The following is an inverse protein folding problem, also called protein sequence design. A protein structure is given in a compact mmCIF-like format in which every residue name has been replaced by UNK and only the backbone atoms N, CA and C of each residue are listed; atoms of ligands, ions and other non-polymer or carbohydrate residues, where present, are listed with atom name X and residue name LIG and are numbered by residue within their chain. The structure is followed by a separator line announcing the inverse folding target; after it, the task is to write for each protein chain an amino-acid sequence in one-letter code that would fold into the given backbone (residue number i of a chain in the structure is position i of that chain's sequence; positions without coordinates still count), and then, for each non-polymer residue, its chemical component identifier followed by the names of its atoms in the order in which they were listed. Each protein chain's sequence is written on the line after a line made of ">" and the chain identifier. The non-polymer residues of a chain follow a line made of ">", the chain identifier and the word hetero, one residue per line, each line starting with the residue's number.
data_IF_056124820837
#
_entry.id   IF_056124820837
#
_cell.length_a   1.000
_cell.length_b   1.000
_cell.length_c   1.000
_cell.angle_alpha   90.00
_cell.angle_beta   90.00
_cell.angle_gamma   90.00
#
_symmetry.space_group_name_H-M   'P 1'
#
loop_
_entity.id
_entity.type
_entity.pdbx_description
1 polymer ?
#
# COMPACT_ATOMS: atom_id res chain seq x y z
N UNK A 1 7.23 3.95 2.33
CA UNK A 1 7.15 3.24 3.64
C UNK A 1 5.88 3.53 4.68
N UNK A 2 4.70 4.48 4.57
CA UNK A 2 4.38 4.91 5.32
C UNK A 2 3.26 4.01 6.26
N UNK A 3 3.62 2.54 6.64
CA UNK A 3 2.96 1.80 8.13
C UNK A 3 4.00 1.69 8.98
N UNK A 4 5.82 2.09 8.56
CA UNK A 4 6.34 2.25 9.90
C UNK A 4 6.03 2.82 10.88
N UNK A 5 5.63 4.49 10.37
CA UNK A 5 5.46 5.50 11.36
C UNK A 5 4.23 5.69 11.89
N UNK A 6 2.77 4.24 11.82
CA UNK A 6 1.63 4.65 12.61
C UNK A 6 1.75 3.94 13.68
N UNK A 7 2.72 2.93 14.67
CA UNK A 7 2.33 1.77 15.23
C UNK A 7 3.42 2.75 16.74
N UNK A 8 4.56 2.98 15.83
CA UNK A 8 5.86 3.57 16.48
C UNK A 8 5.25 5.01 17.80
N UNK A 9 4.22 5.61 17.40
CA UNK A 9 3.92 7.01 17.95
C UNK A 9 3.24 6.78 19.47
N UNK A 10 3.55 5.42 19.89
CA UNK A 10 3.27 5.26 21.43
C UNK A 10 4.22 4.65 22.45
N UNK A 11 5.42 4.43 21.70
CA UNK A 11 6.66 3.82 22.97
C UNK A 11 6.95 5.40 23.64
N UNK A 12 6.89 5.21 24.88
CA UNK A 12 7.72 6.45 25.60
C UNK A 12 9.24 5.31 26.68
N UNK A 13 10.19 5.72 25.87
CA UNK A 13 11.15 4.78 26.89
C UNK A 13 11.46 4.55 28.08
N UNK A 14 11.41 3.59 28.89
CA UNK A 14 11.50 3.40 30.32
C UNK A 14 13.25 2.35 30.13
N UNK A 15 14.38 2.77 30.43
CA UNK A 15 15.70 2.09 30.63
C UNK A 15 15.03 1.18 31.89
N UNK A 16 15.99 -0.16 31.47
CA UNK A 16 15.63 -1.13 32.75
C UNK A 16 16.66 -1.98 32.51
N UNK A 17 18.04 -2.08 33.65
CA UNK A 17 18.77 -3.20 33.97
C UNK A 17 18.57 -5.02 33.79
N UNK A 18 19.50 -5.11 33.06
CA UNK A 18 19.30 -6.27 32.51
C UNK A 18 19.52 -7.62 33.75
N UNK A 19 18.77 -8.66 33.91
CA UNK A 19 18.77 -9.75 34.61
C UNK A 19 18.61 -11.08 33.53
N UNK A 20 19.27 -12.54 33.65
CA UNK A 20 19.33 -13.06 32.50
C UNK A 20 17.78 -13.86 32.14
N UNK A 21 17.13 -13.28 31.28
CA UNK A 21 15.78 -13.81 30.57
C UNK A 21 15.91 -14.88 30.32
N UNK A 22 14.86 -15.60 30.65
CA UNK A 22 14.57 -16.94 30.09
C UNK A 22 13.78 -16.42 28.21
N UNK A 23 14.00 -16.98 27.43
CA UNK A 23 14.03 -17.00 26.12
C UNK A 23 12.37 -16.88 26.14
N UNK A 24 11.38 -15.74 26.74
CA UNK A 24 10.13 -15.96 26.44
C UNK A 24 9.33 -15.55 25.01
N UNK A 25 8.90 -16.77 24.42
CA UNK A 25 8.52 -16.64 22.65
C UNK A 25 7.08 -15.00 23.07
N UNK A 26 7.89 -14.23 22.20
CA UNK A 26 6.65 -12.92 22.17
C UNK A 26 5.45 -13.23 21.72
N UNK A 27 4.44 -12.29 21.91
CA UNK A 27 3.10 -12.87 21.59
C UNK A 27 3.04 -13.24 19.91
N UNK A 28 1.99 -13.89 19.55
CA UNK A 28 1.94 -14.45 18.18
C UNK A 28 0.21 -14.41 17.85
N UNK A 29 0.21 -14.07 16.61
CA UNK A 29 -1.26 -14.45 16.40
C UNK A 29 -1.61 -15.04 15.49
N UNK A 30 -2.48 -15.60 15.30
CA UNK A 30 -3.18 -16.56 14.66
C UNK A 30 -4.15 -15.85 13.14
N UNK A 31 -3.83 -16.32 12.23
CA UNK A 31 -4.33 -15.84 10.96
C UNK A 31 -5.02 -16.97 10.44
N UNK A 32 -6.28 -17.01 9.62
CA UNK A 32 -6.75 -17.96 8.86
C UNK A 32 -6.70 -17.26 7.49
N UNK A 33 -6.21 -18.19 6.71
CA UNK A 33 -5.88 -17.79 4.97
C UNK A 33 -6.78 -18.76 4.69
N UNK A 34 -7.47 -18.20 3.19
CA UNK A 34 -8.95 -18.80 2.83
C UNK A 34 -8.41 -18.77 1.29
N UNK A 35 -8.53 -19.74 0.48
CA UNK A 35 -8.76 -20.22 -1.11
C UNK A 35 -9.96 -19.78 -1.25
N UNK A 36 -10.48 -18.67 -1.99
CA UNK A 36 -11.57 -18.02 -2.56
C UNK A 36 -11.35 -17.80 -4.29
N UNK A 37 -10.31 -18.65 -4.45
CA UNK A 37 -10.24 -18.71 -6.21
C UNK A 37 -10.53 -20.24 -6.77
N UNK A 38 -10.64 -20.45 -8.25
CA UNK A 38 -10.84 -21.29 -8.95
C UNK A 38 -9.63 -22.33 -9.04
N UNK A 39 -8.04 -22.06 -8.16
CA UNK A 39 -7.41 -23.04 -8.26
C UNK A 39 -7.07 -23.77 -7.12
N UNK A 40 -6.84 -25.19 -7.94
CA UNK A 40 -6.54 -26.39 -6.59
C UNK A 40 -5.38 -26.37 -6.08
N UNK A 41 -4.23 -24.98 -6.53
CA UNK A 41 -3.11 -24.93 -6.24
C UNK A 41 -2.39 -23.48 -5.87
N UNK A 42 -3.21 -23.11 -4.66
CA UNK A 42 -2.52 -21.37 -4.48
C UNK A 42 -1.76 -21.96 -3.15
N UNK A 43 -0.79 -20.92 -3.29
CA UNK A 43 0.75 -20.68 -2.28
C UNK A 43 0.43 -19.55 -2.04
N UNK A 44 0.67 -19.66 -0.35
CA UNK A 44 0.59 -18.47 0.36
C UNK A 44 2.52 -18.12 1.02
N UNK A 45 2.79 -16.85 1.36
CA UNK A 45 4.02 -16.74 1.85
C UNK A 45 4.17 -15.28 3.30
N UNK A 46 4.47 -15.34 3.96
CA UNK A 46 4.58 -14.53 5.52
C UNK A 46 5.87 -13.81 5.16
N UNK A 47 6.08 -12.50 4.95
CA UNK A 47 7.41 -12.02 5.24
C UNK A 47 6.87 -10.91 5.87
N UNK A 48 8.40 -10.35 6.82
CA UNK A 48 8.24 -9.01 7.68
C UNK A 48 9.47 -9.18 8.35
N UNK A 49 9.35 -8.04 8.91
CA UNK A 49 10.95 -7.86 9.91
C UNK A 49 9.90 -8.14 12.29
N UNK A 50 11.11 -9.10 11.97
CA UNK A 50 10.89 -9.71 14.00
C UNK A 50 10.69 -8.73 14.69
N UNK A 51 10.14 -8.13 14.92
CA UNK A 51 10.02 -6.69 16.23
C UNK A 51 11.03 -7.38 17.53
N UNK A 52 10.99 -8.85 17.97
CA UNK A 52 11.17 -8.82 19.07
C UNK A 52 12.42 -9.79 18.63
N UNK A 53 12.81 -9.77 17.83
CA UNK A 53 13.81 -10.27 17.00
C UNK A 53 15.38 -9.29 16.77
N UNK A 54 15.13 -7.38 17.06
CA UNK A 54 15.88 -6.60 16.86
C UNK A 54 15.65 -6.23 15.41
N UNK A 55 14.54 -6.40 14.54
CA UNK A 55 13.91 -6.14 13.22
C UNK A 55 14.82 -7.18 12.25
N UNK A 56 15.04 -8.22 12.91
CA UNK A 56 15.68 -9.56 11.81
C UNK A 56 14.91 -10.18 10.85
N UNK A 57 15.17 -10.17 9.28
CA UNK A 57 14.19 -10.37 8.53
C UNK A 57 13.54 -11.96 8.32
N UNK A 58 12.54 -11.97 8.68
CA UNK A 58 11.54 -13.00 8.87
C UNK A 58 10.81 -13.32 7.71
N UNK A 59 10.82 -14.54 7.29
CA UNK A 59 9.97 -15.50 6.50
C UNK A 59 9.19 -16.96 7.29
N UNK A 60 7.73 -17.15 7.18
CA UNK A 60 6.96 -18.15 8.01
C UNK A 60 7.66 -19.50 7.20
N UNK A 61 7.78 -20.29 7.52
CA UNK A 61 8.12 -21.94 6.71
C UNK A 61 7.06 -22.24 6.13
N UNK A 62 7.12 -23.61 5.41
CA UNK A 62 5.76 -23.99 5.23
C UNK A 62 4.54 -24.68 5.77
N UNK A 63 4.78 -24.61 6.84
CA UNK A 63 4.15 -24.89 7.82
C UNK A 63 3.08 -24.08 8.53
N UNK A 64 3.49 -22.76 8.08
CA UNK A 64 2.73 -21.87 8.39
C UNK A 64 2.71 -21.41 9.84
N UNK A 65 3.59 -22.29 10.97
CA UNK A 65 3.79 -21.85 12.21
C UNK A 65 5.33 -21.44 12.48
N UNK A 66 6.16 -22.30 11.40
CA UNK A 66 7.64 -21.75 12.69
C UNK A 66 8.60 -20.51 11.42
N UNK A 67 8.82 -19.82 12.68
CA UNK A 67 9.64 -18.26 11.86
C UNK A 67 11.05 -18.99 11.55
N UNK A 68 11.42 -18.48 10.17
CA UNK A 68 12.51 -18.51 9.74
C UNK A 68 13.09 -17.29 9.65
N UNK A 69 14.98 -17.41 9.88
CA UNK A 69 15.44 -16.34 10.36
C UNK A 69 16.85 -16.51 8.98
N UNK A 70 16.65 -16.26 7.78
CA UNK A 70 17.58 -16.50 6.47
C UNK A 70 19.05 -15.61 7.19
N UNK A 71 20.13 -16.93 6.94
CA UNK A 71 21.24 -16.33 7.28
C UNK A 71 21.78 -15.47 6.01
N UNK A 72 22.70 -14.63 6.39
CA UNK A 72 23.76 -13.73 5.55
C UNK A 72 24.53 -14.56 4.49
N UNK A 73 24.03 -14.58 3.45
CA UNK A 73 25.01 -15.47 2.27
C UNK A 73 25.92 -14.50 2.26
N UNK A 74 27.42 -15.28 1.39
CA UNK A 74 28.92 -14.92 0.83
C UNK A 74 28.30 -13.75 -0.87
N UNK A 75 27.29 -14.51 -1.53
CA UNK A 75 27.27 -13.49 -2.99
C UNK A 75 25.31 -13.44 -2.62
N UNK A 76 25.19 -12.45 -3.62
CA UNK A 76 23.86 -11.98 -3.64
C UNK A 76 22.99 -12.74 -4.99
N UNK A 77 21.38 -12.94 -4.39
CA UNK A 77 20.55 -13.41 -5.40
C UNK A 77 20.56 -14.88 -4.77
N UNK A 78 20.98 -15.13 -3.75
CA UNK A 78 20.75 -16.62 -3.27
C UNK A 78 19.46 -16.77 -2.87
N UNK A 79 19.08 -18.18 -3.18
CA UNK A 79 17.18 -19.02 -2.80
C UNK A 79 17.11 -18.98 -1.38
N UNK A 80 16.34 -19.07 -0.36
CA UNK A 80 15.96 -19.25 0.88
C UNK A 80 16.52 -21.03 0.92
N UNK A 81 17.04 -20.81 2.34
CA UNK A 81 17.77 -22.74 2.37
C UNK A 81 16.24 -23.18 2.70
N UNK A 82 15.56 -22.69 3.11
CA UNK A 82 14.08 -23.24 3.66
C UNK A 82 12.81 -23.19 2.96
N UNK A 83 11.95 -24.08 2.79
CA UNK A 83 10.86 -24.43 2.48
C UNK A 83 9.56 -23.36 3.02
N UNK A 84 9.48 -22.34 2.20
CA UNK A 84 8.32 -21.32 3.19
C UNK A 84 6.94 -20.82 2.03
N UNK A 85 6.63 -22.25 1.25
CA UNK A 85 5.76 -21.99 0.21
C UNK A 85 4.37 -22.75 0.93
N UNK A 86 3.47 -22.18 2.23
CA UNK A 86 2.38 -22.41 2.47
C UNK A 86 1.37 -22.38 1.41
N UNK A 87 0.72 -24.31 1.84
CA UNK A 87 -0.25 -24.52 0.81
C UNK A 87 -1.64 -24.31 1.12
N UNK A 88 -2.48 -23.54 0.43
CA UNK A 88 -3.97 -23.19 0.93
C UNK A 88 -5.16 -24.29 0.83
N UNK A 89 -4.86 -25.18 -0.18
CA UNK A 89 -5.35 -26.52 -0.52
C UNK A 89 -6.45 -26.14 -1.92
N UNK A 90 -7.57 -26.42 -1.72
CA UNK A 90 -8.72 -26.41 -2.75
C UNK A 90 -9.60 -25.79 -2.77
N UNK A 91 -10.44 -25.18 -3.90
CA UNK A 91 -11.25 -24.01 -3.26
C UNK A 91 -12.08 -24.09 -2.18
N UNK A 92 -11.95 -23.02 -1.61
CA UNK A 92 -13.12 -23.24 -0.34
C UNK A 92 -12.20 -23.53 0.84
N UNK A 93 -10.82 -23.94 1.04
CA UNK A 93 -9.98 -24.44 1.45
C UNK A 93 -9.93 -22.85 3.03
N UNK A 94 -9.74 -23.70 3.95
CA UNK A 94 -9.31 -22.51 5.22
C UNK A 94 -7.90 -23.08 6.21
N UNK A 95 -6.98 -22.78 6.19
CA UNK A 95 -5.59 -23.12 6.84
C UNK A 95 -5.26 -21.77 8.05
N UNK A 96 -4.90 -22.14 9.06
CA UNK A 96 -4.53 -21.45 10.32
C UNK A 96 -3.27 -21.10 9.91
N UNK A 97 -2.06 -20.27 10.22
CA UNK A 97 -1.32 -19.77 10.44
C UNK A 97 -0.93 -18.90 11.97
N UNK A 98 -0.05 -19.11 12.48
CA UNK A 98 0.85 -18.59 13.47
C UNK A 98 1.85 -17.54 12.90
N UNK A 99 1.59 -16.59 12.81
CA UNK A 99 2.96 -15.44 12.94
C UNK A 99 2.99 -14.65 14.50
N UNK A 100 4.87 -14.31 14.40
CA UNK A 100 5.18 -14.02 15.87
C UNK A 100 5.33 -12.32 15.28
N UNK A 101 4.98 -10.92 16.22
CA UNK A 101 5.43 -9.97 16.15
C UNK A 101 6.29 -9.70 14.86
N UNK A 102 5.36 -8.98 13.86
CA UNK A 102 6.34 -8.59 12.86
C UNK A 102 5.92 -7.32 12.06
N UNK A 103 6.45 -6.53 11.97
CA UNK A 103 6.74 -5.09 11.17
C UNK A 103 6.86 -4.90 9.46
N UNK A 104 6.13 -4.63 8.75
CA UNK A 104 6.29 -4.24 7.49
C UNK A 104 6.16 -5.72 6.67
N UNK A 105 5.06 -6.69 7.26
CA UNK A 105 5.23 -7.27 7.23
C UNK A 105 3.93 -7.32 5.93
N UNK A 106 4.29 -8.70 5.10
CA UNK A 106 3.02 -9.15 3.84
C UNK A 106 2.67 -10.46 3.80
N UNK A 107 1.56 -10.65 3.37
CA UNK A 107 0.96 -11.83 3.15
C UNK A 107 0.55 -11.97 1.73
N UNK A 108 1.80 -12.93 1.29
CA UNK A 108 1.90 -13.21 -0.62
C UNK A 108 1.26 -14.25 -1.01
N UNK A 109 0.36 -13.98 -2.18
CA UNK A 109 -0.45 -15.08 -2.69
C UNK A 109 -0.23 -14.98 -3.94
N UNK A 110 -0.17 -16.85 -4.63
CA UNK A 110 0.47 -17.33 -5.91
C UNK A 110 -0.64 -18.03 -6.19
N UNK A 111 -0.93 -18.18 -7.71
CA UNK A 111 -1.96 -19.28 -8.27
C UNK A 111 -0.88 -19.83 -9.09
N UNK A 112 -1.39 -20.90 -9.07
CA UNK A 112 -0.70 -22.06 -10.21
C UNK A 112 0.78 -22.91 -10.22
N UNK A 113 1.51 -21.63 -9.34
CA UNK A 113 2.86 -21.58 -9.72
C UNK A 113 3.44 -20.58 -8.11
N UNK A 114 4.57 -21.34 -7.57
CA UNK A 114 5.35 -21.44 -6.16
C UNK A 114 6.16 -19.43 -6.61
N UNK A 115 5.93 -18.65 -5.52
CA UNK A 115 7.20 -17.33 -5.47
C UNK A 115 8.41 -17.90 -5.41
N UNK A 116 9.55 -17.57 -6.08
CA UNK A 116 10.65 -17.17 -5.64
C UNK A 116 11.33 -15.97 -4.96
N UNK A 117 11.70 -16.31 -3.81
CA UNK A 117 12.14 -15.16 -3.12
C UNK A 117 13.51 -15.14 -2.90
N UNK A 118 14.59 -14.52 -3.19
CA UNK A 118 15.88 -14.54 -2.72
C UNK A 118 16.83 -13.54 -1.51
N UNK A 119 18.05 -14.29 -1.06
CA UNK A 119 18.42 -13.60 -0.26
C UNK A 119 19.55 -12.99 -0.77
N UNK A 120 19.83 -11.44 -0.46
CA UNK A 120 21.56 -10.81 -0.48
C UNK A 120 22.11 -10.81 0.73
N UNK A 121 23.52 -10.46 0.93
CA UNK A 121 24.49 -10.15 1.78
C UNK A 121 23.71 -9.15 2.88
N UNK A 122 23.41 -9.47 4.18
CA UNK A 122 23.11 -8.52 5.00
C UNK A 122 22.88 -9.20 6.17
N UNK A 123 21.62 -10.17 6.65
CA UNK A 123 20.94 -10.66 4.94
C UNK A 123 19.90 -9.54 4.91
N UNK A 124 19.16 -9.65 3.46
CA UNK A 124 18.12 -8.53 3.07
C UNK A 124 17.69 -9.74 1.94
N UNK A 125 16.18 -9.79 2.80
CA UNK A 125 15.59 -10.77 1.83
C UNK A 125 15.13 -9.29 0.54
N UNK A 126 14.95 -9.89 -1.05
CA UNK A 126 14.66 -9.58 -2.05
C UNK A 126 13.38 -9.84 -2.26
N UNK A 127 12.21 -8.94 -1.90
CA UNK A 127 10.80 -9.62 -2.72
C UNK A 127 10.40 -10.08 -4.15
N UNK A 128 9.30 -10.42 -4.62
CA UNK A 128 8.82 -10.55 -6.05
C UNK A 128 8.88 -9.29 -6.22
N UNK A 129 9.59 -8.68 -7.82
CA UNK A 129 9.11 -7.40 -8.19
C UNK A 129 8.73 -7.35 -9.68
N UNK A 130 7.61 -6.21 -9.43
CA UNK A 130 6.74 -6.43 -10.60
C UNK A 130 7.40 -5.55 -12.06
N UNK A 131 8.21 -4.60 -11.68
CA UNK A 131 9.25 -3.62 -12.15
C UNK A 131 10.87 -3.74 -12.69
N UNK A 132 10.69 -5.33 -12.81
CA UNK A 132 12.26 -5.26 -12.88
C UNK A 132 11.63 -6.80 -14.27
N UNK A 133 11.64 -6.71 -15.71
CA UNK A 133 11.47 -7.68 -16.62
C UNK A 133 12.63 -9.24 -16.59
N UNK A 134 13.62 -8.80 -15.37
CA UNK A 134 14.21 -10.37 -15.54
C UNK A 134 13.72 -10.88 -13.98
N UNK A 135 13.09 -10.58 -13.48
CA UNK A 135 12.43 -10.98 -11.88
C UNK A 135 11.93 -12.66 -12.73
N UNK A 136 12.04 -13.20 -11.61
CA UNK A 136 11.73 -15.08 -12.19
C UNK A 136 10.19 -14.63 -11.57
N UNK A 137 9.57 -13.78 -11.12
CA UNK A 137 8.20 -13.66 -10.73
C UNK A 137 7.54 -13.00 -11.69
N UNK A 138 7.77 -12.41 -12.30
CA UNK A 138 7.18 -11.01 -13.44
C UNK A 138 5.91 -12.04 -14.25
N UNK A 139 6.06 -12.81 -14.70
CA UNK A 139 5.30 -13.59 -15.24
C UNK A 139 4.33 -14.67 -14.72
N UNK A 140 4.26 -14.34 -13.35
CA UNK A 140 3.55 -15.20 -12.47
C UNK A 140 2.43 -14.49 -11.68
N UNK A 141 1.12 -15.07 -11.80
CA UNK A 141 -0.26 -14.31 -11.43
C UNK A 141 0.16 -14.41 -9.55
N UNK A 142 -0.07 -13.28 -8.80
CA UNK A 142 0.20 -13.17 -7.58
C UNK A 142 0.23 -11.41 -7.24
N UNK A 143 -0.41 -11.53 -5.80
CA UNK A 143 -0.50 -10.51 -5.08
C UNK A 143 -0.31 -10.60 -3.83
N UNK A 144 -0.68 -9.44 -2.93
CA UNK A 144 0.12 -9.55 -1.44
C UNK A 144 -1.04 -8.56 -1.13
N UNK A 145 -1.14 -8.70 0.75
CA UNK A 145 -1.83 -7.48 1.60
C UNK A 145 -0.71 -7.38 2.59
N UNK A 146 -0.62 -6.43 2.92
CA UNK A 146 0.29 -5.74 4.12
C UNK A 146 -0.03 -5.74 5.46
N UNK A 147 0.45 -5.58 6.69
CA UNK A 147 0.39 -6.11 7.79
C UNK A 147 1.44 -5.43 8.69
N UNK A 148 0.89 -4.82 10.07
CA UNK A 148 2.37 -4.85 10.83
C UNK A 148 1.18 -5.41 12.17
N UNK A 149 2.36 -6.29 12.90
CA UNK A 149 1.03 -7.22 13.87
C UNK A 149 2.69 -6.59 15.05
N UNK A 150 2.52 -5.88 16.04
CA UNK A 150 3.22 -5.40 17.62
C UNK A 150 2.56 -4.62 18.55
N UNK A 151 2.94 -5.09 19.69
CA UNK A 151 2.52 -4.48 20.78
C UNK A 151 1.10 -5.15 21.09
N UNK A 152 0.83 -6.41 20.61
CA UNK A 152 -0.53 -7.08 20.86
C UNK A 152 -1.66 -6.26 20.33
N UNK A 153 -1.44 -5.33 18.76
CA UNK A 153 -2.48 -4.50 17.94
C UNK A 153 -1.61 -5.18 16.46
N UNK A 154 -2.81 -5.10 15.78
CA UNK A 154 -2.33 -5.39 14.13
C UNK A 154 -2.97 -4.18 13.31
N UNK A 155 -2.29 -3.80 12.60
CA UNK A 155 -2.91 -3.01 11.28
C UNK A 155 -2.93 -3.52 10.32
N UNK A 156 -3.98 -4.13 9.13
CA UNK A 156 -3.65 -4.65 7.90
C UNK A 156 -4.61 -3.99 6.99
N UNK A 157 -3.60 -4.21 5.69
CA UNK A 157 -4.48 -3.66 4.27
C UNK A 157 -4.31 -4.28 3.40
N UNK A 158 -5.14 -3.81 2.32
CA UNK A 158 -5.20 -4.60 0.56
C UNK A 158 -3.85 -3.48 0.47
N UNK A 159 -3.52 -3.84 -1.26
CA UNK A 159 -2.69 -2.86 -1.45
C UNK A 159 -2.60 -2.91 -2.97
N UNK A 160 -2.64 -1.39 -3.60
CA UNK A 160 -2.46 -1.10 -5.10
C UNK A 160 -1.85 -0.24 -5.49
N UNK A 161 -0.88 0.19 -4.32
CA UNK A 161 0.06 0.90 -4.73
C UNK A 161 1.26 0.65 -5.53
N UNK A 162 1.32 -0.74 -5.64
CA UNK A 162 2.51 -1.15 -6.48
C UNK A 162 1.93 -1.30 -8.07
N UNK A 163 0.39 -2.53 -7.67
CA UNK A 163 0.00 -2.86 -8.75
C UNK A 163 -1.69 -4.24 -8.30
N UNK A 164 -2.14 -4.37 -9.52
CA UNK A 164 -3.13 -4.70 -8.76
C UNK A 164 -3.72 -6.41 -9.92
N UNK A 165 -3.53 -7.83 -9.40
CA UNK A 165 -4.32 -8.69 -9.99
C UNK A 165 -5.18 -9.42 -9.31
N UNK A 166 -4.75 -9.90 -8.26
CA UNK A 166 -5.67 -10.43 -7.24
C UNK A 166 -6.30 -10.25 -6.64
N UNK A 167 -8.00 -10.28 -6.08
CA UNK A 167 -8.75 -10.06 -5.12
C UNK A 167 -8.13 -10.82 -3.62
N UNK A 168 -7.97 -9.64 -3.01
CA UNK A 168 -7.67 -10.02 -1.56
C UNK A 168 -8.61 -9.12 -0.37
N UNK A 169 -9.30 -10.11 0.24
CA UNK A 169 -9.52 -9.84 1.30
C UNK A 169 -9.79 -9.53 3.03
N UNK A 170 -10.15 -9.18 3.92
CA UNK A 170 -9.98 -9.02 4.85
C UNK A 170 -11.37 -8.75 5.91
N UNK A 171 -11.23 -9.21 6.99
CA UNK A 171 -12.47 -9.86 7.90
C UNK A 171 -11.84 -9.79 9.19
N UNK A 172 -11.59 -8.85 10.21
CA UNK A 172 -11.20 -8.51 11.41
C UNK A 172 -12.00 -8.49 12.34
N UNK A 173 -11.68 -9.18 13.20
CA UNK A 173 -12.40 -9.75 14.97
C UNK A 173 -12.03 -8.57 15.79
N UNK A 174 -11.71 -7.62 16.12
CA UNK A 174 -11.23 -7.15 17.56
C UNK A 174 -11.50 -7.98 18.84
N UNK A 175 -10.52 -7.67 20.04
CA UNK A 175 -11.06 -8.09 21.29
C UNK A 175 -12.38 -7.53 21.55
N UNK A 176 -12.13 -5.82 21.54
CA UNK A 176 -13.45 -4.81 21.64
C UNK A 176 -13.67 -4.11 20.35
N UNK A 177 -15.00 -4.08 20.10
CA UNK A 177 -15.40 -3.17 19.10
C UNK A 177 -15.80 -4.10 17.81
N UNK A 178 -16.84 -3.44 16.94
CA UNK A 178 -17.69 -3.98 15.54
C UNK A 178 -16.42 -4.76 14.74
N UNK A 179 -16.82 -5.63 14.33
CA UNK A 179 -16.06 -6.61 13.22
C UNK A 179 -16.10 -5.55 12.18
N UNK A 180 -14.56 -6.03 11.76
CA UNK A 180 -14.40 -4.42 9.90
C UNK A 180 -14.21 -5.29 9.37
N UNK A 181 -14.59 -5.31 8.01
CA UNK A 181 -14.22 -5.50 6.58
C UNK A 181 -13.39 -4.74 5.41
N UNK A 182 -12.49 -5.27 4.89
CA UNK A 182 -12.23 -4.94 3.34
C UNK A 182 -12.50 -5.90 2.25
N UNK A 183 -13.65 -5.46 1.58
CA UNK A 183 -14.37 -6.82 0.78
C UNK A 183 -13.44 -6.90 -0.64
N UNK A 184 -12.43 -6.35 -0.85
CA UNK A 184 -11.94 -6.66 -1.80
C UNK A 184 -12.43 -6.29 -3.52
N UNK A 185 -11.51 -6.87 -4.46
CA UNK A 185 -12.19 -6.39 -6.28
C UNK A 185 -13.62 -7.48 -6.08
N UNK A 186 -14.68 -6.72 -6.79
CA UNK A 186 -15.55 -7.40 -7.60
C UNK A 186 -15.15 -8.34 -8.36
N UNK A 187 -16.02 -9.29 -9.06
CA UNK A 187 -15.45 -10.67 -9.38
C UNK A 187 -15.04 -10.60 -10.88
N UNK A 188 -15.54 -9.02 -11.82
CA UNK A 188 -15.29 -8.82 -13.05
C UNK A 188 -13.92 -7.52 -12.29
N UNK A 189 -13.78 -7.13 -11.19
CA UNK A 189 -13.08 -5.95 -11.00
C UNK A 189 -11.64 -5.55 -11.61
N UNK A 190 -11.19 -6.74 -11.54
CA UNK A 190 -9.60 -6.88 -12.33
C UNK A 190 -10.02 -6.36 -13.86
N UNK A 191 -11.14 -6.87 -14.57
CA UNK A 191 -11.45 -6.06 -16.12
C UNK A 191 -12.17 -5.32 -16.01
N UNK A 192 -12.73 -4.68 -15.18
CA UNK A 192 -12.57 -3.65 -15.10
C UNK A 192 -11.89 -2.32 -15.08
N UNK A 193 -11.13 -2.51 -14.52
CA UNK A 193 -9.73 -2.06 -14.15
C UNK A 193 -8.77 -2.41 -15.49
N UNK A 194 -8.48 -3.06 -16.19
CA UNK A 194 -8.23 -3.31 -17.51
C UNK A 194 -8.72 -2.50 -18.47
N UNK A 195 -10.07 -2.72 -18.35
CA UNK A 195 -10.64 -1.67 -19.55
C UNK A 195 -11.07 -0.58 -19.50
N UNK A 196 -11.37 0.51 -18.26
CA UNK A 196 -11.46 1.46 -18.37
C UNK A 196 -10.08 1.86 -18.48
N UNK A 197 -8.81 1.36 -18.21
CA UNK A 197 -7.55 2.14 -18.48
C UNK A 197 -7.54 2.30 -20.38
N UNK A 198 -8.07 0.78 -20.95
CA UNK A 198 -7.57 0.91 -22.46
C UNK A 198 -8.68 1.85 -22.97
N UNK A 199 -9.82 2.13 -22.04
CA UNK A 199 -10.46 3.61 -22.78
C UNK A 199 -10.25 4.71 -22.21
N UNK A 200 -9.08 5.04 -22.22
CA UNK A 200 -8.56 5.94 -21.65
C UNK A 200 -8.39 7.08 -23.01
N UNK A 201 -8.31 8.44 -22.54
CA UNK A 201 -8.04 9.48 -24.01
C UNK A 201 -6.35 9.02 -24.27
N UNK A 202 -5.49 9.24 -23.13
CA UNK A 202 -4.29 9.16 -22.83
C UNK A 202 -4.23 7.23 -23.08
N UNK A 203 -3.27 7.43 -23.93
CA UNK A 203 -2.83 5.73 -24.53
C UNK A 203 -1.77 5.54 -23.81
N UNK A 204 -0.87 6.40 -22.64
CA UNK A 204 -0.21 5.94 -21.41
C UNK A 204 -0.97 5.01 -20.58
N UNK A 205 -2.19 5.22 -20.35
CA UNK A 205 -3.24 4.50 -19.35
C UNK A 205 -3.01 3.32 -19.54
N UNK A 206 -3.41 2.52 -20.95
CA UNK A 206 -3.26 1.35 -21.34
C UNK A 206 -2.30 0.70 -21.27
N UNK A 207 -0.94 1.47 -21.24
CA UNK A 207 0.26 0.57 -20.68
C UNK A 207 0.56 0.22 -19.52
N UNK A 208 -0.60 0.75 -18.43
CA UNK A 208 -0.41 -0.06 -17.37
C UNK A 208 -0.76 -1.52 -17.33
N UNK A 209 -1.18 -1.70 -18.39
CA UNK A 209 -1.93 -3.33 -18.17
C UNK A 209 -0.70 -4.47 -18.57
N UNK A 210 0.07 -4.93 -18.10
CA UNK A 210 1.08 -5.90 -18.05
C UNK A 210 0.06 -7.27 -18.79
N UNK A 211 0.68 -7.66 -19.95
CA UNK A 211 0.09 -8.55 -20.03
C UNK A 211 1.56 -10.51 -20.29
N UNK A 212 0.72 -11.10 -19.90
CA UNK A 212 1.77 -12.82 -20.44
C UNK A 212 0.69 -13.14 -21.25
N UNK A 213 1.48 -14.11 -22.25
CA UNK A 213 1.13 -15.17 -23.17
C UNK A 213 -0.14 -14.48 -23.92
N UNK A 214 -0.36 -12.94 -23.71
CA UNK A 214 -1.30 -12.16 -24.60
C UNK A 214 -2.59 -11.70 -24.09
N UNK A 215 -2.66 -12.48 -22.50
CA UNK A 215 -3.90 -12.09 -21.52
C UNK A 215 -3.26 -10.92 -20.38
N UNK A 216 -4.11 -10.37 -19.86
CA UNK A 216 -3.68 -9.56 -18.80
C UNK A 216 -3.46 -10.18 -17.52
N UNK A 217 -2.24 -10.05 -17.25
CA UNK A 217 -2.04 -10.80 -15.88
C UNK A 217 -2.04 -9.51 -14.90
N UNK A 218 -1.75 -8.07 -14.71
CA UNK A 218 -1.71 -7.53 -13.72
C UNK A 218 -2.04 -5.85 -14.42
N UNK A 219 -2.37 -4.83 -13.42
CA UNK A 219 -2.46 -3.76 -13.75
C UNK A 219 -1.49 -2.54 -12.97
N UNK A 220 -0.11 -2.51 -13.63
CA UNK A 220 1.06 -1.66 -12.58
C UNK A 220 0.32 -0.22 -12.04
N UNK A 221 0.62 0.00 -10.89
CA UNK A 221 0.30 1.91 -10.69
C UNK A 221 0.87 2.34 -11.22
N UNK A 222 0.76 3.73 -11.56
CA UNK A 222 0.99 4.88 -12.30
C UNK A 222 3.10 4.93 -12.27
N UNK A 223 3.32 4.56 -10.96
CA UNK A 223 4.68 5.08 -10.55
C UNK A 223 5.53 3.91 -11.02
N UNK A 224 5.16 2.63 -10.81
CA UNK A 224 5.72 1.51 -11.21
C UNK A 224 5.81 1.57 -13.25
N UNK A 225 4.80 1.74 -13.30
CA UNK A 225 4.65 1.52 -15.05
C UNK A 225 5.44 2.99 -15.59
N UNK A 226 5.62 4.01 -15.00
CA UNK A 226 6.95 5.13 -15.04
C UNK A 226 7.97 4.46 -15.04
N UNK A 227 8.87 3.73 -13.98
CA UNK A 227 9.71 3.08 -13.66
C UNK A 227 10.10 1.90 -14.86
N UNK A 228 9.13 1.02 -15.07
CA UNK A 228 9.43 0.40 -16.54
C UNK A 228 9.34 0.69 -17.64
N UNK A 229 9.15 1.93 -18.02
CA UNK A 229 9.31 2.72 -19.35
C UNK A 229 10.32 3.32 -19.56
N UNK A 230 11.39 3.31 -18.40
CA UNK A 230 12.37 4.22 -18.45
C UNK A 230 12.18 5.84 -18.24
N UNK A 231 10.81 6.08 -17.85
CA UNK A 231 10.36 7.15 -17.23
C UNK A 231 9.58 8.07 -18.07
N UNK A 232 9.31 7.53 -19.28
CA UNK A 232 8.74 8.07 -20.40
C UNK A 232 6.96 8.02 -20.89
N UNK A 233 6.25 7.25 -19.37
CA UNK A 233 4.51 7.64 -19.58
C UNK A 233 4.56 8.82 -18.54
N UNK A 234 3.14 9.45 -19.28
CA UNK A 234 2.35 10.67 -18.14
C UNK A 234 3.07 11.75 -18.48
N UNK A 235 4.33 12.03 -19.38
CA UNK A 235 4.83 13.13 -19.40
C UNK A 235 4.24 14.79 -19.54
N UNK A 236 3.80 15.65 -18.71
CA UNK A 236 3.02 17.13 -19.11
C UNK A 236 1.56 16.72 -18.78
N UNK A 237 1.07 15.59 -18.14
CA UNK A 237 -0.03 14.75 -17.84
C UNK A 237 -1.07 15.88 -16.91
N UNK A 238 -0.32 16.37 -15.36
CA UNK A 238 -1.03 16.94 -14.62
C UNK A 238 -0.30 18.25 -14.72
N UNK A 239 0.96 18.61 -15.69
CA UNK A 239 1.09 19.69 -15.47
C UNK A 239 -0.03 21.11 -15.53
N UNK A 240 -0.65 20.83 -16.70
CA UNK A 240 -1.87 21.62 -16.34
C UNK A 240 -2.92 22.19 -15.34
N UNK A 241 -3.34 20.55 -14.61
CA UNK A 241 -3.92 20.89 -13.26
C UNK A 241 -3.04 21.47 -12.26
N UNK A 242 -2.00 20.96 -12.45
CA UNK A 242 -0.82 22.10 -11.60
C UNK A 242 -0.89 23.60 -12.04
N UNK A 243 -0.45 23.78 -12.57
CA UNK A 243 -0.54 24.79 -12.76
C UNK A 243 -2.08 26.14 -12.19
N UNK A 244 -3.46 25.09 -12.74
CA UNK A 244 -4.63 25.33 -12.46
C UNK A 244 -4.55 25.99 -10.75
N UNK A 245 -4.15 24.62 -10.01
CA UNK A 245 -3.87 24.59 -8.64
C UNK A 245 -3.03 26.02 -8.36
N UNK A 246 -1.73 25.79 -8.48
CA UNK A 246 -1.01 27.23 -8.37
C UNK A 246 -1.34 28.83 -8.54
N UNK A 247 -2.37 28.98 -9.88
CA UNK A 247 -2.70 30.04 -10.43
C UNK A 247 -3.88 30.71 -9.63
N UNK A 248 -4.55 29.69 -8.78
CA UNK A 248 -5.92 30.09 -7.74
C UNK A 248 -5.12 30.58 -6.79
N UNK A 249 -4.24 29.65 -5.89
CA UNK A 249 -4.07 29.70 -4.96
C UNK A 249 -2.82 31.15 -5.09
N UNK A 250 -2.48 31.65 -6.15
CA UNK A 250 -1.96 33.11 -5.89
C UNK A 250 -2.97 34.20 -5.75
N UNK A 251 -4.19 33.67 -5.52
CA UNK A 251 -5.80 34.98 -5.71
C UNK A 251 -6.42 34.53 -4.02
N UNK A 252 -6.19 33.39 -3.58
CA UNK A 252 -6.62 33.16 -2.58
C UNK A 252 -5.55 32.36 -1.32
N UNK A 253 -5.76 32.12 -0.22
CA UNK A 253 -5.41 30.98 0.51
C UNK A 253 -5.90 29.75 0.15
N UNK A 254 -4.79 28.72 0.69
CA UNK A 254 -5.36 26.84 0.45
C UNK A 254 -5.69 26.51 2.44
N UNK A 255 -6.08 26.30 2.74
CA UNK A 255 -5.66 25.91 4.43
C UNK A 255 -5.86 24.20 4.64
N UNK A 256 -4.66 23.55 4.97
CA UNK A 256 -4.59 22.43 4.64
C UNK A 256 -4.82 22.10 6.46
N UNK A 257 -5.56 20.99 6.87
CA UNK A 257 -5.70 20.24 8.25
C UNK A 257 -4.96 19.05 7.96
N UNK A 258 -3.47 19.28 9.29
CA UNK A 258 -2.61 18.00 8.99
C UNK A 258 -3.36 17.18 10.04
N UNK A 259 -4.16 17.30 10.28
CA UNK A 259 -4.81 15.90 11.74
C UNK A 259 -3.73 15.78 12.54
N UNK A 260 -2.69 16.70 12.77
CA UNK A 260 -1.71 16.20 13.54
C UNK A 260 -1.69 17.74 14.44
N UNK A 261 -0.79 18.17 15.44
CA UNK A 261 -0.58 19.02 16.56
C UNK A 261 -0.36 20.64 15.59
N UNK A 262 0.00 20.34 14.56
CA UNK A 262 -0.17 22.19 13.80
C UNK A 262 -1.53 22.23 13.95
N UNK A 263 -2.47 21.32 13.58
CA UNK A 263 -4.15 22.13 12.88
C UNK A 263 -4.09 22.30 11.97
N UNK A 264 -5.19 23.33 11.44
CA UNK A 264 -5.18 24.34 10.57
C UNK A 264 -3.68 24.99 9.58
N UNK A 265 -3.31 24.87 8.82
CA UNK A 265 -1.92 25.89 8.35
C UNK A 265 -2.31 26.17 7.08
N UNK A 266 -2.27 27.81 6.84
CA UNK A 266 -2.70 28.08 5.25
C UNK A 266 -1.46 28.37 4.85
N UNK A 267 -1.71 28.25 3.67
CA UNK A 267 -1.01 28.17 2.13
C UNK A 267 -1.10 29.37 1.24
N UNK A 268 -0.14 29.90 0.63
CA UNK A 268 -0.19 31.10 -0.69
C UNK A 268 0.73 29.95 -1.79
N UNK A 269 0.25 30.85 -3.01
CA UNK A 269 1.41 30.53 -3.87
C UNK A 269 1.89 32.05 -4.26
N UNK A 270 3.14 32.16 -3.83
CA UNK A 270 4.52 33.28 -4.25
C UNK A 270 5.66 32.73 -4.95
N UNK A 271 5.77 33.73 -6.14
CA UNK A 271 6.89 33.41 -6.24
C UNK A 271 7.23 31.95 -7.21
N UNK A 272 6.09 31.75 -7.75
CA UNK A 272 5.72 29.71 -8.03
C UNK A 272 5.89 29.03 -6.79
N UNK A 273 5.57 29.17 -5.90
CA UNK A 273 5.72 28.30 -4.76
C UNK A 273 4.45 28.34 -3.69
N UNK A 274 4.13 27.27 -3.61
CA UNK A 274 3.02 26.97 -2.61
C UNK A 274 3.49 27.19 -0.82
N UNK A 275 3.58 28.28 -0.42
CA UNK A 275 3.96 28.94 1.00
C UNK A 275 3.13 28.86 2.05
N UNK A 276 3.57 27.69 2.78
CA UNK A 276 2.99 27.63 4.28
C UNK A 276 3.90 28.20 5.41
N UNK A 277 3.83 29.75 6.10
CA UNK A 277 4.09 30.65 7.23
C UNK A 277 4.70 29.67 7.98
N UNK A 278 6.02 29.30 8.11
CA UNK A 278 6.03 28.68 9.77
C UNK A 278 6.52 26.96 9.47
N UNK A 279 6.13 26.60 8.04
CA UNK A 279 5.72 25.25 8.01
C UNK A 279 6.88 25.01 6.49
N UNK A 280 7.26 25.56 5.72
CA UNK A 280 7.63 25.56 4.29
C UNK A 280 7.56 25.58 3.36
N UNK A 281 7.82 24.71 1.70
CA UNK A 281 6.68 25.67 0.58
C UNK A 281 7.09 24.16 0.02
N UNK A 282 6.29 24.30 -0.95
CA UNK A 282 6.35 23.59 -2.15
C UNK A 282 6.15 23.89 -3.33
N UNK A 283 7.42 23.86 -4.01
CA UNK A 283 7.36 23.99 -5.97
C UNK A 283 6.44 23.17 -6.36
N UNK A 284 6.24 23.72 -7.63
CA UNK A 284 4.99 23.03 -8.82
C UNK A 284 5.48 21.49 -9.25
N UNK A 285 5.00 20.88 -8.53
CA UNK A 285 4.92 18.83 -8.84
C UNK A 285 5.16 18.45 -10.25
N UNK A 286 6.14 17.85 -10.40
CA UNK A 286 5.82 17.07 -12.05
C UNK A 286 4.48 16.24 -11.83
N UNK A 287 4.27 15.49 -13.00
CA UNK A 287 3.29 14.36 -12.95
C UNK A 287 3.93 12.93 -12.11
N UNK A 288 5.29 13.03 -12.26
CA UNK A 288 5.84 11.52 -11.43
C UNK A 288 5.85 11.83 -10.34
N UNK A 289 5.94 13.43 -9.79
CA UNK A 289 5.83 13.39 -8.42
C UNK A 289 4.58 13.11 -7.20
N UNK A 290 3.59 13.63 -8.19
CA UNK A 290 1.99 13.22 -7.78
C UNK A 290 2.20 11.88 -7.62
N UNK A 291 2.59 11.08 -8.69
CA UNK A 291 1.86 9.94 -8.37
C UNK A 291 2.67 8.70 -7.28
N UNK A 292 3.91 9.55 -7.30
CA UNK A 292 5.18 8.44 -6.42
C UNK A 292 5.14 9.17 -4.86
N UNK A 293 4.38 10.27 -4.62
CA UNK A 293 4.07 10.80 -3.58
C UNK A 293 5.82 11.25 -2.38
N UNK A 294 6.75 11.20 -3.45
CA UNK A 294 7.93 10.99 -2.82
C UNK A 294 9.20 11.59 -3.32
N UNK A 295 9.05 12.41 -4.67
CA UNK A 295 10.23 13.13 -5.14
C UNK A 295 9.53 14.18 -5.25
N UNK A 296 10.61 15.19 -5.87
CA UNK A 296 10.57 16.25 -6.26
C UNK A 296 10.11 17.43 -4.82
N UNK A 297 9.13 18.12 -4.92
CA UNK A 297 8.80 18.89 -3.69
C UNK A 297 8.02 18.24 -2.38
N UNK A 298 8.02 16.93 -2.67
CA UNK A 298 7.59 16.14 -1.63
C UNK A 298 8.77 15.38 -1.17
N UNK A 299 9.94 15.43 -1.51
CA UNK A 299 11.09 14.24 -1.08
C UNK A 299 11.81 15.30 0.35
N UNK A 300 11.69 14.38 1.58
CA UNK A 300 12.52 14.18 2.84
C UNK A 300 11.68 15.37 3.53
N UNK A 301 10.67 15.53 3.21
CA UNK A 301 9.76 16.51 4.49
C UNK A 301 9.06 15.91 5.40
N UNK A 302 9.79 16.61 6.45
CA UNK A 302 9.31 16.40 8.15
C UNK A 302 9.01 17.43 8.95
N UNK A 303 8.34 17.10 9.98
CA UNK A 303 7.80 18.36 11.03
C UNK A 303 6.04 18.21 10.15
N UNK A 304 6.03 19.80 9.84
CA UNK A 304 4.89 20.37 9.27
C UNK A 304 4.52 19.93 8.14
N UNK A 305 5.23 19.49 7.19
CA UNK A 305 5.81 18.97 5.90
C UNK A 305 5.06 17.68 5.58
N UNK A 306 5.81 17.14 6.57
CA UNK A 306 5.48 15.73 6.29
C UNK A 306 3.64 15.66 6.35
N UNK A 307 2.75 16.10 7.07
CA UNK A 307 1.25 16.01 6.97
C UNK A 307 0.96 16.62 5.74
N UNK A 308 1.43 17.71 5.52
CA UNK A 308 1.34 18.70 4.54
C UNK A 308 1.95 18.23 3.26
N UNK A 309 2.27 17.25 3.40
CA UNK A 309 2.86 15.93 2.04
C UNK A 309 1.79 14.83 1.37
N UNK A 310 1.34 14.49 2.61
CA UNK A 310 0.37 13.64 2.61
C UNK A 310 -1.13 14.08 1.72
N UNK A 311 -1.32 15.65 2.62
CA UNK A 311 -3.04 15.37 2.47
C UNK A 311 -2.69 16.38 0.77
N UNK A 312 -1.73 17.08 0.61
CA UNK A 312 -1.75 17.84 -1.04
C UNK A 312 -1.28 17.37 -1.90
N UNK A 313 -0.60 15.39 -2.27
CA UNK A 313 -0.33 15.13 -2.50
C UNK A 313 -1.85 13.95 -3.20
N UNK A 314 -2.84 13.60 -1.94
CA UNK A 314 -4.06 12.94 -1.24
C UNK A 314 -4.46 13.89 -2.76
N UNK A 315 -4.73 15.05 -2.21
CA UNK A 315 -5.56 16.12 -3.14
C UNK A 315 -5.29 16.44 -4.84
N UNK A 316 -3.87 15.97 -4.89
CA UNK A 316 -3.43 16.34 -6.62
C UNK A 316 -4.04 14.86 -7.06
N UNK A 317 -3.80 13.60 -6.27
CA UNK A 317 -4.38 12.78 -7.25
C UNK A 317 -5.66 11.97 -7.44
N UNK A 318 -6.49 12.90 -6.03
CA UNK A 318 -8.08 12.61 -6.50
C UNK A 318 -8.68 13.87 -7.21
N UNK A 319 -7.49 15.14 -7.24
CA UNK A 319 -7.98 15.94 -8.15
C UNK A 319 -9.47 16.80 -7.63
N UNK A 320 -8.93 17.18 -6.23
CA UNK A 320 -9.79 18.03 -5.44
C UNK A 320 -9.24 19.24 -4.94
N UNK A 321 -7.90 19.40 -4.75
CA UNK A 321 -7.72 20.80 -4.56
C UNK A 321 -7.95 22.17 -5.15
N UNK A 322 -8.76 21.84 -6.57
CA UNK A 322 -9.69 23.06 -7.22
C UNK A 322 -11.02 23.54 -6.77
N UNK A 323 -11.50 22.23 -5.76
CA UNK A 323 -13.46 22.03 -4.86
C UNK A 323 -13.43 23.10 -4.02
N UNK A 324 -12.18 23.36 -3.31
CA UNK A 324 -12.72 24.30 -2.21
C UNK A 324 -11.42 24.98 -1.83
N UNK A 325 -11.13 25.21 -0.44
CA UNK A 325 -9.96 25.97 -0.17
C UNK A 325 -9.78 25.22 0.96
N UNK A 326 -10.11 24.35 1.77
CA UNK A 326 -9.93 23.77 3.12
C UNK A 326 -9.77 22.23 2.67
N UNK A 327 -8.38 21.32 3.14
CA UNK A 327 -8.09 20.05 2.93
C UNK A 327 -7.48 19.65 3.99
N UNK A 328 -8.10 18.14 3.83
CA UNK A 328 -9.46 17.86 3.57
C UNK A 328 -10.20 18.46 4.42
N UNK A 329 -11.07 18.81 4.12
CA UNK A 329 -12.44 18.99 4.74
C UNK A 329 -13.42 18.25 4.60
N UNK A 330 -14.83 18.95 4.24
CA UNK A 330 -16.26 18.13 4.09
C UNK A 330 -15.50 17.12 2.93
N UNK A 331 -14.71 17.43 1.82
CA UNK A 331 -14.79 16.72 0.65
C UNK A 331 -15.46 15.10 0.63
N UNK A 332 -15.93 14.58 0.12
CA UNK A 332 -17.01 13.63 -0.21
C UNK A 332 -15.98 12.97 -1.08
N UNK A 333 -16.30 11.31 -0.94
CA UNK A 333 -15.75 9.95 -1.98
C UNK A 333 -16.24 10.49 -3.49
N UNK A 334 -17.21 10.42 -3.21
CA UNK A 334 -18.24 11.04 -4.58
C UNK A 334 -17.77 12.55 -5.36
N UNK A 335 -16.83 13.08 -5.18
CA UNK A 335 -16.62 14.31 -5.48
C UNK A 335 -14.87 14.10 -6.03
N UNK A 336 -14.47 12.91 -5.44
CA UNK A 336 -13.21 12.34 -6.08
C UNK A 336 -13.01 11.91 -7.78
N UNK A 337 -11.51 11.92 -8.62
CA UNK A 337 -11.72 11.63 -9.97
C UNK A 337 -12.34 12.44 -10.73
N UNK A 338 -12.99 13.60 -10.84
CA UNK A 338 -14.51 14.20 -11.59
C UNK A 338 -13.84 14.77 -12.54
N UNK A 339 -12.44 15.05 -12.89
CA UNK A 339 -11.34 15.54 -13.61
C UNK A 339 -10.95 15.08 -14.63
N UNK A 340 -10.97 15.43 -16.08
CA UNK A 340 -10.58 14.70 -17.22
C UNK A 340 -8.80 14.07 -16.72
N UNK A 341 -8.34 15.34 -16.33
CA UNK A 341 -6.89 15.16 -15.73
C UNK A 341 -7.11 14.51 -14.16
N UNK A 342 -6.98 13.40 -13.79
CA UNK A 342 -6.87 12.61 -12.49
C UNK A 342 -6.16 11.38 -12.35
N UNK A 343 -5.98 10.57 -11.33
CA UNK A 343 -5.46 9.45 -11.03
C UNK A 343 -6.57 7.99 -11.67
N UNK A 344 -6.53 8.14 -13.04
CA UNK A 344 -7.28 7.35 -13.66
C UNK A 344 -7.77 5.36 -13.21
N UNK A 345 -6.00 5.56 -12.40
CA UNK A 345 -5.95 4.48 -11.81
C UNK A 345 -6.41 3.84 -10.34
N UNK A 346 -6.47 4.69 -10.08
CA UNK A 346 -6.90 5.22 -8.49
C UNK A 346 -8.32 5.13 -8.64
N UNK A 347 -9.36 5.37 -9.23
CA UNK A 347 -10.28 5.30 -9.54
C UNK A 347 -10.85 4.64 -10.01
N UNK A 348 -10.52 3.61 -10.84
CA UNK A 348 -10.87 2.57 -11.21
C UNK A 348 -10.50 1.85 -10.14
N UNK A 349 -9.77 1.42 -9.91
CA UNK A 349 -9.45 0.64 -8.53
C UNK A 349 -11.03 0.75 -7.25
N UNK A 350 -10.60 1.82 -7.00
CA UNK A 350 -11.69 2.02 -6.18
C UNK A 350 -13.27 1.82 -6.96
N UNK A 351 -13.18 1.79 -7.90
CA UNK A 351 -14.97 1.96 -8.71
C UNK A 351 -14.83 0.34 -8.58
N UNK A 352 -13.46 -0.81 -9.06
CA UNK A 352 -13.67 -2.06 -8.73
C UNK A 352 -13.50 -2.89 -7.32
N UNK A 353 -13.28 -2.14 -6.57
CA UNK A 353 -13.73 -2.97 -5.24
C UNK A 353 -15.69 -3.00 -4.72
N UNK A 354 -15.67 -3.87 -4.19
CA UNK A 354 -17.24 -4.24 -3.63
C UNK A 354 -17.97 -3.07 -2.31
N UNK A 355 -16.79 -2.61 -1.56
CA UNK A 355 -16.57 -1.39 -0.46
C UNK A 355 -16.56 0.12 -1.06
N UNK A 356 -15.93 -0.21 -2.45
CA UNK A 356 -15.31 1.04 -2.76
C UNK A 356 -13.34 1.13 -2.42
N UNK A 357 -13.25 -0.01 -1.39
CA UNK A 357 -12.07 0.64 -0.50
C UNK A 357 -11.09 -0.05 -1.35
N UNK A 358 -9.50 0.37 -1.65
CA UNK A 358 -8.50 -0.45 -1.84
C UNK A 358 -7.40 0.83 -2.25
N UNK A 359 -6.03 0.54 -1.38
CA UNK A 359 -4.77 1.65 -1.58
C UNK A 359 -4.35 1.75 -2.75
N UNK A 360 -4.88 2.80 -3.33
CA UNK A 360 -4.01 3.09 -4.57
C UNK A 360 -3.24 3.96 -5.10
N UNK A 361 -2.81 4.67 -3.88
CA UNK A 361 -1.23 5.54 -3.97
C UNK A 361 -0.89 5.41 -2.48
N UNK A 362 0.24 5.84 -2.54
CA UNK A 362 1.05 6.10 -1.29
C UNK A 362 0.31 6.89 0.17
N UNK A 363 -0.98 7.74 -0.32
CA UNK A 363 -1.66 8.55 0.76
C UNK A 363 -3.03 8.57 0.76
N UNK A 364 -3.41 7.16 0.00
CA UNK A 364 -5.09 7.03 0.42
C UNK A 364 -5.40 7.02 1.39
N UNK A 365 -4.80 6.59 2.43
CA UNK A 365 -5.31 6.82 3.91
C UNK A 365 -5.56 8.41 4.51
N UNK A 366 -5.23 9.74 3.50
CA UNK A 366 -5.45 10.19 3.76
C UNK A 366 -7.31 10.49 4.38
N UNK A 367 -7.96 10.52 4.81
CA UNK A 367 -9.65 10.77 5.46
C UNK A 367 -10.40 11.46 4.00
N UNK A 368 -11.49 11.51 3.91
CA UNK A 368 -12.28 12.10 3.12
C UNK A 368 -12.55 12.82 4.79
N UNK A 369 -12.32 14.25 4.41
CA UNK A 369 -13.12 15.28 5.72
C UNK A 369 -14.20 14.80 6.19
N UNK A 370 -14.35 15.10 7.66
CA UNK A 370 -15.91 15.24 8.09
C UNK A 370 -16.26 14.03 9.11
N UNK A 371 -15.52 12.43 8.55
CA UNK A 371 -15.44 11.12 9.25
C UNK A 371 -16.18 10.36 7.86
N UNK A 372 -15.79 10.91 6.75
CA UNK A 372 -16.32 10.15 5.71
C UNK A 372 -15.51 8.65 5.10
N UNK A 373 -15.90 7.19 4.64
CA UNK A 373 -15.35 6.44 4.36
C UNK A 373 -14.11 6.27 3.72
N UNK A 374 -13.18 5.57 4.76
CA UNK A 374 -11.96 5.49 4.45
C UNK A 374 -12.06 4.41 2.54
N UNK A 375 -10.92 5.14 1.94
CA UNK A 375 -10.91 4.60 0.60
C UNK A 375 -9.60 3.97 0.73
N UNK A 376 -8.68 3.71 1.59
CA UNK A 376 -7.79 3.02 1.64
C UNK A 376 -7.57 1.61 1.94
N UNK A 377 -8.64 1.11 2.77
CA UNK A 377 -9.27 -0.31 3.15
C UNK A 377 -8.00 -1.14 3.92
N UNK A 378 -8.13 -0.62 4.83
CA UNK A 378 -7.37 -1.35 6.25
C UNK A 378 -8.42 -1.50 7.59
N UNK A 379 -7.72 -2.93 8.49
CA UNK A 379 -7.94 -3.23 9.61
C UNK A 379 -7.45 -2.59 10.35
N UNK A 380 -8.13 -2.81 11.81
CA UNK A 380 -6.87 -2.70 13.23
C UNK A 380 -7.39 -2.59 13.88
N UNK A 381 -6.64 -3.00 15.35
CA UNK A 381 -6.93 -2.83 16.55
C UNK A 381 -6.72 -4.07 17.32
N UNK A 382 -6.81 -4.69 18.53
CA UNK A 382 -6.25 -5.53 19.03
C UNK A 382 -6.79 -7.07 18.43
N UNK A 383 -6.00 -7.65 18.35
CA UNK A 383 -6.90 -9.06 17.30
C UNK A 383 -7.33 -10.20 18.25
N UNK A 384 -8.74 -10.40 17.83
CA UNK A 384 -9.43 -11.64 17.93
C UNK A 384 -9.24 -12.73 17.35
N UNK A 385 -10.09 -12.62 15.93
CA UNK A 385 -9.02 -12.94 14.88
C UNK A 385 -9.29 -12.22 13.60
N UNK A 386 -8.20 -12.62 12.75
CA UNK A 386 -7.86 -12.15 11.60
C UNK A 386 -8.47 -13.05 10.19
N UNK A 387 -8.85 -12.97 9.43
CA UNK A 387 -9.45 -14.06 7.93
C UNK A 387 -9.02 -12.95 7.06
N UNK A 388 -7.90 -13.72 6.00
CA UNK A 388 -7.53 -13.15 4.81
C UNK A 388 -7.34 -14.26 4.14
N UNK A 389 -8.68 -13.21 3.13
CA UNK A 389 -9.09 -14.49 1.76
C UNK A 389 -8.20 -14.03 0.32
N UNK A 390 -7.85 -14.73 -0.33
CA UNK A 390 -7.86 -14.79 -1.61
C UNK A 390 -8.75 -15.39 -3.05
N UNK A 391 -8.76 -14.54 -4.21
CA UNK A 391 -9.72 -14.35 -4.84
C UNK A 391 -11.76 -14.07 -4.23
N UNK A 392 -12.65 -14.30 -5.61
CA UNK A 392 -13.52 -13.48 -5.31
C UNK A 392 -14.68 -14.41 -5.02
N UNK A 393 -14.58 -15.88 -4.88
CA UNK A 393 -15.58 -16.74 -5.10
C UNK A 393 -16.19 -16.93 -3.77
#
# INVERSE_FOLDING_TARGET
>A
MPLFQKIMGAAKSVASTASPVSESTGPTMDIQLQNRTKSNTVYAYITGLAVDKGNQVCVMKADGKTPYYPSSPNEILQPLSENCSIKLGAPGSTITVTIPQLAGGRIWFAIDNELKFIVNPGPALVEPSISNPSDPNINLTWDFCEFTFANNSIYANISYVDFVSLSVSLTFQPKDGAEQKVLGLKPDGFQHVVDGLKAQDNKDWSKLVYEANGKPLRVMSPNNGIVMAGGNLFKGYYEPYVDQVYDKYTNCCIEIDTHAQWGKVKGKCNSGKLEFSGAGSFTKPSTADIFGCSSGPFAKNAGALGPLTARITAGFNRTTLLNEQIHPNAEKVDEFYKLPVTNHYARLCHEANIDGRGYAFPYDDVPAGGGGVDQSGFVSGDPKSLIVAVGCE
#
